data_IF_722558470611
#
_entry.id   IF_722558470611
#
_cell.length_a   1.000
_cell.length_b   1.000
_cell.length_c   1.000
_cell.angle_alpha   90.00
_cell.angle_beta   90.00
_cell.angle_gamma   90.00
#
_symmetry.space_group_name_H-M   'P 1'
#
loop_
_entity.id
_entity.type
_entity.pdbx_description
1 polymer ?
#
# COMPACT_ATOMS: atom_id res chain seq x y z
N UNK A 1 27.73 40.79 -4.58
CA UNK A 1 27.23 40.29 -5.41
C UNK A 1 27.69 38.58 -5.04
N UNK A 2 26.90 38.34 -3.93
CA UNK A 2 26.93 36.75 -3.45
C UNK A 2 25.94 35.78 -4.16
N UNK A 3 26.72 35.16 -5.25
CA UNK A 3 25.60 33.55 -5.73
C UNK A 3 25.28 32.78 -4.73
N UNK A 4 23.74 33.24 -5.21
CA UNK A 4 22.89 32.22 -4.80
C UNK A 4 23.44 30.61 -4.77
N UNK A 5 23.86 29.41 -3.97
CA UNK A 5 23.96 28.18 -4.04
C UNK A 5 22.63 28.17 -4.07
N UNK A 6 22.07 27.49 -5.05
CA UNK A 6 20.52 26.17 -5.39
C UNK A 6 21.40 25.66 -5.08
N UNK A 7 21.37 25.11 -3.47
CA UNK A 7 21.15 23.62 -2.87
C UNK A 7 19.89 22.66 -3.59
N UNK A 8 20.45 21.52 -4.38
CA UNK A 8 19.81 21.32 -5.31
C UNK A 8 18.97 20.07 -4.46
N UNK A 9 18.47 20.11 -3.22
CA UNK A 9 17.45 19.36 -2.42
C UNK A 9 16.60 18.47 -3.08
N UNK A 10 17.46 17.30 -3.68
CA UNK A 10 16.85 15.89 -3.89
C UNK A 10 15.54 15.71 -2.51
N UNK A 11 14.28 15.76 -3.43
CA UNK A 11 13.39 15.75 -2.63
C UNK A 11 13.62 14.39 -2.24
N UNK A 12 13.64 13.75 -0.53
CA UNK A 12 13.56 12.87 -0.20
C UNK A 12 11.81 11.57 -0.76
N UNK A 13 11.11 12.46 -1.12
CA UNK A 13 10.23 11.92 -1.64
C UNK A 13 10.20 11.73 -3.44
N UNK A 14 9.98 10.33 -3.88
CA UNK A 14 9.92 10.54 -5.22
C UNK A 14 8.13 10.27 -5.29
N UNK A 15 7.44 9.77 -4.98
CA UNK A 15 5.76 9.86 -5.47
C UNK A 15 5.42 10.29 -4.07
N UNK A 16 4.28 11.11 -4.64
CA UNK A 16 3.16 11.79 -3.45
C UNK A 16 2.17 10.69 -2.66
N UNK A 17 1.93 9.76 -3.74
CA UNK A 17 0.71 8.51 -3.12
C UNK A 17 1.86 6.97 -3.58
N UNK A 18 1.70 6.07 -2.19
CA UNK A 18 1.44 5.08 -2.42
C UNK A 18 0.55 4.26 -2.91
N UNK A 19 -0.50 3.59 -3.49
CA UNK A 19 -1.65 3.00 -3.75
C UNK A 19 -0.91 1.62 -3.83
N UNK A 20 -1.76 0.58 -2.27
CA UNK A 20 -1.35 -0.35 -2.23
C UNK A 20 -3.07 -0.87 -2.26
N UNK A 21 -3.35 -2.26 -3.17
CA UNK A 21 -4.88 -2.72 -3.52
C UNK A 21 -4.12 -4.30 -3.86
N UNK A 22 -5.62 -4.75 -4.11
CA UNK A 22 -5.32 -6.35 -4.35
C UNK A 22 -6.05 -6.57 -6.32
N UNK A 23 -5.21 -7.01 -6.52
CA UNK A 23 -5.53 -7.38 -8.16
C UNK A 23 -6.81 -7.37 -8.91
N UNK A 24 -7.38 -7.96 -8.09
CA UNK A 24 -8.67 -8.09 -8.98
C UNK A 24 -9.61 -6.44 -8.90
N UNK A 25 -8.98 -5.77 -8.22
CA UNK A 25 -9.48 -3.93 -8.75
C UNK A 25 -8.62 -4.03 -9.03
N UNK A 26 -7.79 -4.09 -10.02
CA UNK A 26 -6.82 -3.18 -10.59
C UNK A 26 -7.44 -2.54 -11.72
N UNK A 27 -8.41 -3.73 -12.39
CA UNK A 27 -8.82 -3.33 -14.11
C UNK A 27 -9.98 -2.47 -13.29
N UNK A 28 -10.63 -1.81 -12.75
CA UNK A 28 -11.60 -1.54 -12.23
C UNK A 28 -11.72 0.02 -11.36
N UNK A 29 -11.91 -0.32 -9.83
CA UNK A 29 -11.71 1.12 -9.08
C UNK A 29 -10.42 1.38 -8.71
N UNK A 30 -9.30 0.70 -9.38
CA UNK A 30 -8.34 1.15 -8.76
C UNK A 30 -7.49 1.87 -10.02
N UNK A 31 -7.60 1.42 -11.02
CA UNK A 31 -7.23 2.04 -12.36
C UNK A 31 -7.77 3.57 -12.44
N UNK A 32 -9.08 3.71 -11.90
CA UNK A 32 -9.59 4.95 -12.06
C UNK A 32 -9.38 5.82 -11.46
N UNK A 33 -8.57 5.29 -9.92
CA UNK A 33 -8.37 6.10 -8.91
C UNK A 33 -7.29 6.29 -9.38
N UNK A 34 -6.07 6.18 -9.70
CA UNK A 34 -4.72 5.81 -10.34
C UNK A 34 -5.08 7.14 -11.21
N UNK A 35 -6.00 6.90 -12.52
CA UNK A 35 -6.14 7.91 -13.55
C UNK A 35 -5.83 9.10 -13.07
N UNK A 36 -7.54 8.97 -12.40
CA UNK A 36 -7.78 10.49 -11.39
C UNK A 36 -6.35 11.37 -10.56
N UNK A 37 -5.47 10.82 -10.16
CA UNK A 37 -5.07 11.33 -9.17
C UNK A 37 -3.79 11.76 -10.24
N UNK A 38 -3.21 10.69 -11.49
CA UNK A 38 -2.13 11.21 -12.16
C UNK A 38 -2.88 12.44 -12.99
N UNK A 39 -4.29 12.55 -13.91
CA UNK A 39 -4.96 13.82 -14.08
C UNK A 39 -4.67 14.75 -13.74
N UNK A 40 -4.83 14.75 -12.32
CA UNK A 40 -4.28 16.04 -11.21
C UNK A 40 -2.99 16.05 -10.95
N UNK A 41 -2.00 15.93 -11.73
CA UNK A 41 -0.50 16.00 -11.21
C UNK A 41 -0.05 15.34 -10.24
N UNK A 42 -0.80 14.39 -9.45
CA UNK A 42 -0.65 13.63 -8.42
C UNK A 42 0.37 12.53 -8.28
N UNK A 43 1.69 12.64 -8.55
CA UNK A 43 2.76 11.52 -8.43
C UNK A 43 2.48 10.02 -8.00
N UNK A 44 1.62 9.23 -8.38
CA UNK A 44 1.11 7.81 -7.53
C UNK A 44 2.29 6.36 -8.21
N UNK A 45 2.47 5.94 -7.04
CA UNK A 45 3.45 4.58 -7.18
C UNK A 45 2.21 3.69 -6.82
N UNK A 46 1.29 3.31 -8.30
CA UNK A 46 0.69 1.87 -8.28
C UNK A 46 1.63 0.76 -8.01
N UNK A 47 0.81 -0.12 -6.59
CA UNK A 47 1.35 -1.47 -6.65
C UNK A 47 1.08 -2.36 -7.94
N UNK A 48 2.08 -3.17 -7.70
CA UNK A 48 1.26 -4.42 -8.68
C UNK A 48 1.82 -5.45 -8.32
N UNK A 49 0.88 -6.25 -7.87
CA UNK A 49 1.40 -7.75 -7.10
C UNK A 49 2.27 -8.37 -8.51
N UNK A 50 1.99 -8.00 -9.61
CA UNK A 50 3.17 -9.08 -10.81
C UNK A 50 4.10 -8.39 -10.88
N UNK A 51 4.22 -6.81 -11.16
CA UNK A 51 6.13 -6.67 -10.91
C UNK A 51 6.24 -6.78 -9.83
N UNK A 52 6.96 -8.15 -9.78
CA UNK A 52 7.92 -8.18 -8.54
C UNK A 52 9.39 -7.94 -8.65
N UNK A 53 9.78 -6.72 -7.91
CA UNK A 53 10.79 -6.23 -7.52
C UNK A 53 10.66 -5.84 -6.25
N UNK A 54 11.31 -6.65 -4.99
CA UNK A 54 11.58 -6.56 -3.59
C UNK A 54 11.61 -5.05 -3.00
N UNK A 55 13.25 -4.77 -3.06
CA UNK A 55 13.85 -3.70 -2.58
C UNK A 55 13.11 -2.05 -2.94
N UNK A 56 12.78 -1.86 -4.28
CA UNK A 56 12.02 -1.03 -4.84
C UNK A 56 10.50 -1.19 -4.04
N UNK A 57 9.54 -1.57 -4.15
CA UNK A 57 8.31 -1.53 -3.03
C UNK A 57 8.37 -0.48 -1.69
N UNK A 58 9.48 -1.41 -1.24
CA UNK A 58 9.77 -0.85 0.13
C UNK A 58 10.32 0.55 0.21
N UNK A 59 10.87 1.06 -0.88
CA UNK A 59 11.59 2.18 -1.30
C UNK A 59 10.36 3.00 -1.39
N UNK A 60 9.78 2.53 -2.48
CA UNK A 60 8.54 3.38 -2.60
C UNK A 60 7.20 3.86 -1.88
N UNK A 61 6.96 2.77 -0.73
CA UNK A 61 6.64 2.94 0.69
C UNK A 61 7.16 4.43 1.24
N UNK A 62 8.66 4.21 1.78
CA UNK A 62 8.92 4.96 2.30
C UNK A 62 9.26 6.57 1.47
N UNK A 63 9.47 5.98 0.27
CA UNK A 63 9.95 7.41 -0.62
C UNK A 63 8.45 7.85 -0.85
N UNK A 64 7.05 7.85 -0.53
CA UNK A 64 5.86 8.09 -0.82
C UNK A 64 5.36 9.37 0.48
N UNK A 65 4.89 10.47 0.14
CA UNK A 65 4.33 11.37 1.13
C UNK A 65 3.05 10.74 1.97
N UNK A 66 1.73 9.61 1.02
CA UNK A 66 0.68 9.23 1.99
C UNK A 66 1.03 7.98 1.10
N UNK A 67 0.00 6.95 2.09
CA UNK A 67 -0.16 6.02 0.95
C UNK A 67 -1.54 5.63 1.27
N UNK A 68 -2.36 4.84 0.36
CA UNK A 68 -3.66 4.98 0.12
C UNK A 68 -3.78 3.17 -0.07
N UNK A 69 -4.32 2.83 0.93
CA UNK A 69 -4.79 0.66 1.06
C UNK A 69 -6.07 1.13 0.56
N UNK A 70 -6.80 0.44 -0.79
CA UNK A 70 -7.79 -0.16 -1.09
C UNK A 70 -8.39 -1.49 -0.22
N UNK A 71 -8.69 -1.20 0.84
CA UNK A 71 -9.16 -2.14 1.31
C UNK A 71 -10.03 -3.07 0.77
N UNK A 72 -10.13 -4.45 -0.15
CA UNK A 72 -11.29 -4.82 -0.37
C UNK A 72 -11.67 -6.16 0.42
N UNK A 73 -12.30 -6.96 0.06
CA UNK A 73 -13.00 -8.23 0.95
C UNK A 73 -11.78 -9.20 0.57
N UNK A 74 -10.73 -9.07 -0.24
CA UNK A 74 -9.98 -10.52 -0.64
C UNK A 74 -8.82 -9.82 -0.51
N UNK A 75 -8.76 -8.71 0.27
CA UNK A 75 -7.00 -8.16 0.25
C UNK A 75 -6.21 -8.79 1.58
N UNK A 76 -6.83 -9.63 2.22
CA UNK A 76 -6.27 -10.29 3.45
C UNK A 76 -5.92 -11.96 2.38
N UNK A 77 -6.59 -11.92 1.30
CA UNK A 77 -6.30 -13.41 1.13
C UNK A 77 -4.47 -13.34 0.16
N UNK A 78 -3.86 -12.13 0.08
CA UNK A 78 -2.72 -12.57 -0.51
C UNK A 78 -1.78 -11.51 0.83
N UNK A 79 -0.65 -12.77 1.02
CA UNK A 79 0.21 -12.06 2.37
C UNK A 79 0.87 -11.46 1.80
N UNK A 80 1.29 -11.06 0.87
CA UNK A 80 2.14 -9.68 0.01
C UNK A 80 1.30 -8.62 0.17
N UNK A 81 -0.21 -8.40 0.00
CA UNK A 81 -1.04 -7.05 0.72
C UNK A 81 -0.79 -7.10 1.90
N UNK A 82 -0.68 -8.03 2.92
CA UNK A 82 -0.42 -7.72 4.54
C UNK A 82 1.02 -7.29 4.74
N UNK A 83 2.26 -7.72 3.98
CA UNK A 83 3.37 -7.41 4.31
C UNK A 83 3.48 -6.06 3.84
N UNK A 84 2.84 -5.90 2.82
CA UNK A 84 2.71 -3.95 2.24
C UNK A 84 1.97 -3.44 3.60
N UNK A 85 0.61 -3.82 3.99
CA UNK A 85 0.27 -2.93 4.79
C UNK A 85 0.79 -2.88 6.49
N UNK A 86 1.99 -3.97 6.71
CA UNK A 86 2.51 -3.48 7.94
C UNK A 86 3.47 -3.17 7.62
N UNK A 87 4.45 -2.63 6.62
CA UNK A 87 5.58 -2.10 6.21
C UNK A 87 4.61 -0.57 6.15
N UNK A 88 3.82 0.36 5.52
CA UNK A 88 2.85 1.05 5.68
C UNK A 88 2.74 1.56 6.80
N UNK A 89 2.57 0.66 7.76
CA UNK A 89 1.70 1.04 9.42
C UNK A 89 3.18 1.34 10.19
N UNK A 90 4.21 0.63 9.81
CA UNK A 90 5.66 0.85 9.93
C UNK A 90 5.89 2.29 9.75
N UNK A 91 5.93 2.81 8.19
CA UNK A 91 6.33 3.83 8.07
C UNK A 91 5.00 5.51 8.75
N UNK A 92 4.06 4.92 9.22
CA UNK A 92 3.37 5.95 10.15
C UNK A 92 3.64 5.94 11.63
N UNK A 93 4.19 4.51 12.51
CA UNK A 93 4.31 4.48 13.70
C UNK A 93 6.01 4.68 13.68
N UNK A 94 7.13 4.83 12.48
CA UNK A 94 8.35 4.97 13.23
C UNK A 94 9.26 6.20 13.06
N UNK A 95 8.06 7.67 13.23
CA UNK A 95 8.73 8.78 12.92
C UNK A 95 8.65 9.35 11.61
N UNK A 96 8.12 8.51 10.65
CA UNK A 96 7.82 9.48 8.96
C UNK A 96 6.40 10.66 9.51
N UNK A 97 5.67 9.83 10.45
CA UNK A 97 4.20 10.37 10.37
C UNK A 97 3.33 10.53 9.18
N UNK A 98 3.84 9.67 7.78
CA UNK A 98 3.67 9.05 7.18
C UNK A 98 1.84 9.12 6.99
N UNK A 99 0.66 9.90 6.63
CA UNK A 99 -0.65 9.68 6.98
C UNK A 99 -0.85 8.53 5.72
N UNK A 100 -2.08 7.70 6.23
CA UNK A 100 -2.79 6.53 5.59
C UNK A 100 -4.15 6.40 5.58
N UNK A 101 -4.41 6.56 4.34
CA UNK A 101 -5.86 6.86 3.75
C UNK A 101 -6.27 5.34 3.54
N UNK A 102 -7.54 5.08 4.52
CA UNK A 102 -7.98 3.90 4.17
C UNK A 102 -9.39 3.77 3.04
N UNK A 103 -9.40 3.25 2.32
CA UNK A 103 -10.67 3.03 1.13
C UNK A 103 -11.11 1.76 1.32
N UNK A 104 -12.66 1.39 1.83
CA UNK A 104 -12.96 -0.02 2.24
C UNK A 104 -13.99 0.12 0.92
N UNK A 105 -13.41 -0.41 -0.12
CA UNK A 105 -14.29 -0.75 -1.06
C UNK A 105 -14.91 -2.37 -1.12
N UNK A 106 -16.20 -2.38 -0.93
CA UNK A 106 -16.99 -3.27 -1.23
C UNK A 106 -16.85 -4.01 0.27
N UNK A 107 -16.06 -3.61 1.35
CA UNK A 107 -16.64 -4.65 2.21
C UNK A 107 -16.72 -3.63 3.80
N UNK A 108 -17.21 -3.61 4.80
CA UNK A 108 -17.65 -3.34 6.23
C UNK A 108 -16.06 -3.10 6.85
N UNK A 109 -15.79 -1.58 7.29
CA UNK A 109 -14.74 -1.57 7.77
C UNK A 109 -14.85 -2.11 9.06
N UNK A 110 -15.73 -2.42 9.83
CA UNK A 110 -15.64 -3.42 11.20
C UNK A 110 -15.18 -4.98 10.74
N UNK A 111 -15.05 -5.20 9.70
CA UNK A 111 -15.13 -6.65 9.04
C UNK A 111 -13.46 -6.73 9.11
N UNK A 112 -12.68 -5.94 8.44
CA UNK A 112 -11.42 -5.74 8.34
C UNK A 112 -10.84 -5.03 9.98
N UNK A 113 -11.61 -4.56 10.83
CA UNK A 113 -11.28 -3.27 11.66
C UNK A 113 -10.73 -5.17 12.73
N UNK A 114 -11.66 -5.92 12.76
CA UNK A 114 -12.23 -6.98 13.65
C UNK A 114 -11.92 -8.56 12.76
N UNK A 115 -11.44 -8.56 11.89
CA UNK A 115 -10.98 -9.79 11.17
C UNK A 115 -12.17 -10.55 11.11
N UNK A 116 -13.32 -10.24 10.29
CA UNK A 116 -14.40 -11.20 10.10
C UNK A 116 -14.76 -11.79 9.09
N UNK A 117 -15.47 -12.31 8.67
CA UNK A 117 -16.39 -12.73 7.74
C UNK A 117 -14.58 -13.35 6.53
N UNK A 118 -14.60 -12.66 5.37
CA UNK A 118 -13.61 -13.09 4.73
C UNK A 118 -12.16 -12.91 5.31
N UNK A 119 -12.34 -11.93 6.35
CA UNK A 119 -10.85 -11.59 6.59
C UNK A 119 -10.55 -12.28 7.49
N UNK A 120 -11.32 -12.97 8.33
CA UNK A 120 -11.36 -14.34 9.23
C UNK A 120 -10.60 -15.77 8.54
N UNK A 121 -11.53 -15.73 7.90
CA UNK A 121 -11.13 -16.93 6.91
C UNK A 121 -9.75 -16.99 6.00
N UNK A 122 -9.51 -15.57 5.70
CA UNK A 122 -8.21 -15.77 5.22
C UNK A 122 -7.10 -15.62 6.28
N UNK A 123 -6.98 -14.95 6.86
CA UNK A 123 -6.22 -15.32 8.43
C UNK A 123 -5.89 -16.50 8.76
N UNK A 124 -7.17 -16.78 8.80
CA UNK A 124 -6.92 -18.58 9.61
C UNK A 124 -6.12 -19.49 8.49
N UNK A 125 -6.56 -19.51 6.99
CA UNK A 125 -5.59 -19.60 6.13
C UNK A 125 -4.03 -20.12 6.13
N UNK A 126 -3.49 -18.61 6.47
CA UNK A 126 -2.07 -18.18 6.49
C UNK A 126 -1.39 -19.15 7.96
N UNK A 127 -1.97 -18.73 8.66
CA UNK A 127 -2.30 -19.59 10.09
C UNK A 127 -1.31 -20.96 9.59
N UNK A 128 -2.74 -21.69 8.86
CA UNK A 128 -2.62 -23.38 9.25
C UNK A 128 -1.35 -23.70 8.20
N UNK A 129 -1.45 -22.83 7.07
CA UNK A 129 -0.12 -22.81 6.50
C UNK A 129 0.91 -22.62 7.01
N UNK A 130 1.25 -22.08 7.81
CA UNK A 130 2.49 -21.58 8.42
C UNK A 130 2.57 -22.62 9.41
N UNK A 131 1.41 -23.85 9.83
CA UNK A 131 1.99 -24.84 10.88
C UNK A 131 2.32 -26.14 10.00
N UNK A 132 2.51 -26.05 8.45
CA UNK A 132 3.15 -27.33 7.84
C UNK A 132 4.54 -27.57 7.34
N UNK A 133 5.12 -28.05 8.04
CA UNK A 133 6.56 -28.17 7.86
C UNK A 133 6.65 -29.00 6.35
N UNK A 134 7.16 -28.21 5.87
CA UNK A 134 7.99 -28.90 4.50
C UNK A 134 8.78 -30.06 4.60
N UNK A 135 7.75 -30.81 4.69
CA UNK A 135 8.71 -32.11 4.85
C UNK A 135 9.76 -32.72 3.58
#
# INVERSE_FOLDING_TARGET
MADHDAESCSSYFIYDVFLSFRGFTRYGFTDRLYHALCERGITTFRDDENLRVGDTLLEAIERSKISIAVLCKDYASSTWCLDELVQIMKCWNNGKNQPVLPIFYQVEPSDVRRQRNQYEKDMMKHEDTSKTPII
#
